data_IF_062869224329
#
_entry.id   IF_062869224329
#
_cell.length_a   1.000
_cell.length_b   1.000
_cell.length_c   1.000
_cell.angle_alpha   90.00
_cell.angle_beta   90.00
_cell.angle_gamma   90.00
#
_symmetry.space_group_name_H-M   'P 1'
#
loop_
_entity.id
_entity.type
_entity.pdbx_description
1 polymer ?
#
# COMPACT_ATOMS: atom_id res chain seq x y z
N UNK A 1 -31.33 29.36 -4.53
CA UNK A 1 -32.11 28.18 -3.23
C UNK A 1 -31.69 26.90 -3.25
N UNK A 2 -30.68 26.11 -3.28
CA UNK A 2 -30.84 24.95 -3.58
C UNK A 2 -32.15 24.01 -3.08
N UNK A 3 -32.77 23.41 -4.17
CA UNK A 3 -34.19 22.61 -3.20
C UNK A 3 -34.14 21.61 -2.35
N UNK A 4 -34.66 21.82 -1.34
CA UNK A 4 -34.72 21.17 -0.19
C UNK A 4 -35.89 20.10 0.35
N UNK A 5 -36.05 19.32 0.44
CA UNK A 5 -37.11 18.56 0.98
C UNK A 5 -37.04 18.34 2.46
N UNK A 6 -38.11 17.92 3.13
CA UNK A 6 -38.15 16.96 4.49
C UNK A 6 -37.96 16.02 5.05
N UNK A 7 -37.09 15.36 5.53
CA UNK A 7 -37.02 14.34 5.86
C UNK A 7 -37.10 14.01 7.54
N UNK A 8 -37.50 12.70 7.69
CA UNK A 8 -37.49 13.28 9.61
C UNK A 8 -36.78 11.56 10.10
N UNK A 9 -36.38 11.77 11.23
CA UNK A 9 -35.60 10.70 11.93
C UNK A 9 -36.49 10.74 13.61
N UNK A 10 -35.91 9.55 14.50
CA UNK A 10 -36.24 9.57 15.71
C UNK A 10 -36.28 11.02 16.92
N UNK A 11 -34.87 11.65 15.88
CA UNK A 11 -34.95 13.36 16.83
C UNK A 11 -36.06 14.40 16.05
N UNK A 12 -36.35 14.24 14.68
CA UNK A 12 -36.98 15.06 14.40
C UNK A 12 -37.13 15.37 12.83
N UNK A 13 -37.62 16.62 12.39
CA UNK A 13 -37.53 16.64 10.66
C UNK A 13 -36.41 17.66 10.64
N UNK A 14 -35.90 17.67 9.30
CA UNK A 14 -34.70 18.49 8.55
C UNK A 14 -34.46 18.59 7.41
N UNK A 15 -34.26 19.33 6.81
CA UNK A 15 -34.35 19.82 5.08
C UNK A 15 -32.71 18.97 5.04
N UNK A 16 -33.05 18.03 3.47
CA UNK A 16 -31.93 17.67 3.38
C UNK A 16 -31.81 18.08 1.65
N UNK A 17 -30.80 17.84 0.75
CA UNK A 17 -31.18 18.38 -0.92
C UNK A 17 -31.75 17.34 -1.54
N UNK A 18 -32.58 18.09 -2.42
CA UNK A 18 -33.84 17.56 -2.95
C UNK A 18 -33.52 15.92 -3.71
N UNK A 19 -32.05 15.98 -4.55
CA UNK A 19 -31.20 15.49 -5.26
C UNK A 19 -30.90 14.32 -4.57
N UNK A 20 -30.95 14.56 -3.28
CA UNK A 20 -30.06 13.47 -2.48
C UNK A 20 -30.59 12.30 -2.01
N UNK A 21 -29.47 11.05 -2.30
CA UNK A 21 -30.23 10.00 -2.22
C UNK A 21 -30.13 9.35 -0.75
N UNK A 22 -29.75 9.90 0.33
CA UNK A 22 -29.10 9.90 1.75
C UNK A 22 -30.75 10.42 2.21
N UNK A 23 -31.11 10.36 3.53
CA UNK A 23 -31.77 10.88 4.37
C UNK A 23 -31.37 11.67 5.30
N UNK A 24 -32.32 11.54 6.63
CA UNK A 24 -32.22 12.69 7.29
C UNK A 24 -30.89 12.14 8.46
N UNK A 25 -30.66 10.73 8.96
CA UNK A 25 -29.36 10.46 9.82
C UNK A 25 -28.25 10.97 8.76
N UNK A 26 -28.00 10.77 7.81
CA UNK A 26 -26.80 11.21 6.95
C UNK A 26 -26.25 12.24 6.98
N UNK A 27 -28.04 13.11 6.85
CA UNK A 27 -27.66 15.10 7.10
C UNK A 27 -27.38 15.21 8.19
N UNK A 28 -27.81 14.45 9.29
CA UNK A 28 -27.37 15.18 10.63
C UNK A 28 -25.79 14.96 10.65
N UNK A 29 -25.21 14.03 10.17
CA UNK A 29 -23.89 13.40 10.47
C UNK A 29 -23.10 14.45 9.47
N UNK A 30 -23.53 15.11 8.05
CA UNK A 30 -23.20 16.08 7.43
C UNK A 30 -22.88 17.66 8.04
N UNK A 31 -23.77 17.91 8.84
CA UNK A 31 -24.34 19.14 9.99
C UNK A 31 -23.10 18.93 10.89
N UNK A 32 -23.09 17.79 11.41
CA UNK A 32 -22.47 17.49 12.82
C UNK A 32 -20.92 17.80 12.88
N UNK A 33 -20.84 17.51 11.51
CA UNK A 33 -18.83 16.53 11.05
C UNK A 33 -18.15 17.27 9.99
N UNK A 34 -18.37 19.26 10.08
CA UNK A 34 -17.26 19.72 9.04
C UNK A 34 -15.91 19.46 9.22
N UNK A 35 -15.27 18.94 9.73
CA UNK A 35 -13.88 18.90 9.88
C UNK A 35 -12.69 19.18 9.15
N UNK A 36 -12.54 18.00 8.13
CA UNK A 36 -11.98 17.86 7.30
C UNK A 36 -11.88 18.18 5.40
N UNK A 37 -13.57 17.93 5.24
CA UNK A 37 -13.91 17.49 4.07
C UNK A 37 -13.21 16.36 3.13
N UNK A 38 -12.61 15.78 4.36
CA UNK A 38 -12.32 14.14 3.43
C UNK A 38 -13.68 13.57 3.45
N UNK A 39 -14.09 12.67 2.76
CA UNK A 39 -14.99 11.79 2.69
C UNK A 39 -14.50 10.48 3.03
N UNK A 40 -15.05 9.05 3.22
CA UNK A 40 -14.40 7.83 3.05
C UNK A 40 -13.98 7.58 1.77
N UNK A 41 -12.67 6.16 2.10
CA UNK A 41 -12.52 6.33 0.95
C UNK A 41 -13.27 5.30 -0.37
N UNK A 42 -13.03 5.38 -1.36
CA UNK A 42 -14.20 4.67 -2.75
C UNK A 42 -14.18 3.28 -2.16
N UNK A 43 -12.99 2.78 -1.89
CA UNK A 43 -12.95 1.35 -2.04
C UNK A 43 -13.25 1.17 -0.33
N UNK A 44 -13.63 1.88 0.94
CA UNK A 44 -14.61 1.40 2.04
C UNK A 44 -16.00 1.51 1.86
N UNK A 45 -16.58 2.62 0.86
CA UNK A 45 -17.72 2.42 0.42
C UNK A 45 -17.96 1.39 -0.69
N UNK A 46 -17.46 1.07 -1.41
CA UNK A 46 -17.80 -0.18 -2.23
C UNK A 46 -17.59 -1.30 -1.63
N UNK A 47 -17.07 -1.39 -0.57
CA UNK A 47 -17.03 -2.56 0.16
C UNK A 47 -18.41 -2.37 0.85
N UNK A 48 -18.34 -1.72 1.73
CA UNK A 48 -19.76 -1.45 2.41
C UNK A 48 -21.26 -2.05 1.72
N UNK A 49 -21.21 -1.24 0.24
CA UNK A 49 -22.70 -1.25 -0.50
C UNK A 49 -22.30 -2.98 -1.07
N UNK A 50 -21.24 -3.87 -1.21
CA UNK A 50 -21.11 -5.02 -1.26
C UNK A 50 -21.30 -5.91 -0.38
N UNK A 51 -21.12 -5.29 1.08
CA UNK A 51 -21.65 -5.95 1.95
C UNK A 51 -23.30 -5.89 2.71
N UNK A 52 -23.77 -5.06 2.31
CA UNK A 52 -25.27 -4.60 2.17
C UNK A 52 -25.37 -5.94 1.27
N UNK A 53 -25.25 -6.09 0.23
CA UNK A 53 -25.95 -6.95 -1.11
C UNK A 53 -25.49 -8.28 -0.30
N UNK A 54 -24.74 -8.94 0.13
CA UNK A 54 -24.40 -9.69 0.87
C UNK A 54 -25.57 -9.84 2.07
N UNK A 55 -25.74 -9.19 3.00
CA UNK A 55 -26.51 -9.36 4.05
C UNK A 55 -28.02 -9.86 3.57
N UNK A 56 -28.26 -8.64 2.79
CA UNK A 56 -29.87 -8.91 1.53
C UNK A 56 -30.10 -10.33 0.90
N UNK A 57 -28.63 -10.50 -0.05
CA UNK A 57 -29.17 -12.13 0.05
C UNK A 57 -29.10 -12.95 1.21
N UNK A 58 -28.59 -13.13 2.04
CA UNK A 58 -28.34 -13.95 3.50
C UNK A 58 -29.77 -13.89 4.23
N UNK A 59 -30.15 -12.64 4.10
CA UNK A 59 -31.62 -12.23 4.97
C UNK A 59 -32.63 -13.01 4.20
N UNK A 60 -32.36 -13.00 2.79
CA UNK A 60 -33.74 -13.55 1.73
C UNK A 60 -33.58 -14.82 2.14
N UNK A 61 -32.23 -16.01 2.43
CA UNK A 61 -32.43 -17.33 2.78
C UNK A 61 -32.53 -17.48 3.86
N UNK A 62 -32.80 -16.66 4.65
CA UNK A 62 -32.70 -17.19 6.34
C UNK A 62 -34.31 -16.75 6.74
N UNK A 63 -35.15 -16.05 5.46
CA UNK A 63 -36.28 -15.76 5.70
C UNK A 63 -36.46 -14.38 6.53
N UNK A 64 -35.65 -13.88 6.52
CA UNK A 64 -35.77 -12.42 7.84
C UNK A 64 -36.02 -11.03 6.80
N UNK A 65 -36.07 -10.76 5.58
CA UNK A 65 -36.64 -10.46 4.70
C UNK A 65 -37.11 -10.70 3.47
N UNK A 66 -38.68 -9.87 2.49
CA UNK A 66 -39.05 -10.88 1.37
C UNK A 66 -38.11 -10.63 0.49
N UNK A 67 -38.27 -11.87 -0.14
CA UNK A 67 -37.39 -12.04 -1.97
C UNK A 67 -37.43 -10.92 -2.32
N UNK A 68 -38.77 -10.16 -3.14
CA UNK A 68 -38.66 -8.96 -3.55
C UNK A 68 -38.01 -7.60 -2.84
N UNK A 69 -38.22 -7.63 -1.83
CA UNK A 69 -37.30 -6.92 -1.04
C UNK A 69 -35.81 -6.83 -1.21
N UNK A 70 -35.47 -8.36 -1.02
CA UNK A 70 -33.79 -8.49 -0.88
C UNK A 70 -33.30 -8.04 -2.61
N UNK A 71 -34.05 -8.41 -3.42
CA UNK A 71 -33.65 -8.54 -4.95
C UNK A 71 -33.81 -6.70 -4.60
N UNK A 72 -34.51 -6.09 -5.09
CA UNK A 72 -34.42 -4.93 -4.89
C UNK A 72 -32.87 -4.20 -3.89
N UNK A 73 -32.99 -4.13 -2.91
CA UNK A 73 -31.54 -3.77 -2.23
C UNK A 73 -30.10 -4.31 -2.87
N UNK A 74 -30.22 -5.66 -3.67
CA UNK A 74 -29.30 -6.25 -3.99
C UNK A 74 -29.40 -5.43 -5.74
N UNK A 75 -29.95 -5.06 -6.25
CA UNK A 75 -30.62 -4.42 -7.87
C UNK A 75 -29.83 -2.83 -7.58
N UNK A 76 -30.36 -2.73 -6.28
CA UNK A 76 -30.12 -0.87 -5.85
C UNK A 76 -28.20 -1.05 -5.87
N UNK A 77 -28.05 -2.11 -5.24
CA UNK A 77 -26.70 -2.15 -4.86
C UNK A 77 -25.72 -2.10 -5.69
N UNK A 78 -25.95 -3.01 -6.97
CA UNK A 78 -25.51 -3.19 -8.05
C UNK A 78 -25.09 -1.76 -9.24
N UNK A 79 -26.49 -1.33 -9.30
CA UNK A 79 -26.94 -0.16 -9.79
C UNK A 79 -25.95 1.00 -9.72
N UNK A 80 -25.92 1.57 -8.46
CA UNK A 80 -24.74 2.49 -7.65
C UNK A 80 -23.18 1.82 -7.90
N UNK A 81 -22.59 0.23 -8.11
CA UNK A 81 -21.52 0.19 -8.10
C UNK A 81 -21.23 0.16 -9.54
N UNK A 82 -21.86 0.52 -10.92
CA UNK A 82 -21.55 0.38 -11.74
C UNK A 82 -21.57 2.28 -12.13
N UNK A 83 -22.32 3.19 -11.59
CA UNK A 83 -22.09 4.55 -11.75
C UNK A 83 -20.96 5.37 -10.66
N UNK A 84 -21.03 6.28 -10.91
CA UNK A 84 -20.31 7.42 -9.47
C UNK A 84 -21.46 7.82 -8.24
N UNK A 85 -20.67 6.30 -7.22
CA UNK A 85 -21.74 6.77 -6.35
C UNK A 85 -20.98 7.59 -5.04
N UNK A 86 -19.81 8.01 -5.23
CA UNK A 86 -19.36 8.85 -4.15
C UNK A 86 -20.27 10.18 -3.77
N UNK A 87 -20.81 10.63 -4.93
CA UNK A 87 -21.81 11.66 -4.63
C UNK A 87 -22.86 11.86 -3.07
N UNK A 88 -23.32 10.02 -2.98
CA UNK A 88 -24.36 10.20 -2.33
C UNK A 88 -23.79 9.68 -1.15
N UNK A 89 -22.30 9.81 -0.72
CA UNK A 89 -21.49 9.58 0.44
C UNK A 89 -21.03 10.76 0.83
N UNK A 90 -21.48 11.90 1.52
CA UNK A 90 -20.91 12.91 1.83
C UNK A 90 -20.36 13.05 2.85
N UNK A 91 -19.87 12.14 4.09
CA UNK A 91 -19.91 12.28 5.33
C UNK A 91 -18.17 11.92 5.18
N UNK A 92 -17.89 12.82 6.18
CA UNK A 92 -16.61 12.98 6.67
C UNK A 92 -15.67 11.89 7.25
N UNK A 93 -14.45 11.88 6.81
CA UNK A 93 -13.71 10.55 7.78
C UNK A 93 -13.42 11.06 9.07
N UNK A 94 -13.82 12.10 9.96
CA UNK A 94 -13.87 12.37 11.57
C UNK A 94 -15.51 12.58 11.54
N UNK A 95 -16.27 11.45 12.19
CA UNK A 95 -17.69 11.33 12.17
C UNK A 95 -17.69 10.45 13.74
N UNK A 96 -18.30 10.04 14.01
CA UNK A 96 -18.91 9.08 14.92
C UNK A 96 -17.56 8.06 14.84
N UNK A 97 -16.89 7.98 16.05
CA UNK A 97 -15.98 6.73 16.33
C UNK A 97 -16.15 5.24 15.52
N UNK A 98 -17.74 4.90 15.47
CA UNK A 98 -18.39 3.73 15.22
C UNK A 98 -18.17 3.30 13.71
N UNK A 99 -18.33 4.56 13.18
CA UNK A 99 -18.87 4.48 11.65
C UNK A 99 -20.61 4.53 11.28
N UNK A 100 -21.49 4.79 12.52
CA UNK A 100 -22.65 4.84 12.34
C UNK A 100 -22.84 5.60 11.66
N UNK A 101 -22.40 6.93 10.71
CA UNK A 101 -22.32 7.97 9.92
C UNK A 101 -22.83 6.94 9.01
N UNK A 102 -21.54 6.11 8.37
CA UNK A 102 -21.24 6.08 7.00
C UNK A 102 -22.31 5.08 6.95
N UNK A 103 -22.51 3.78 7.66
CA UNK A 103 -23.98 2.92 7.98
C UNK A 103 -24.68 3.12 7.37
N UNK A 104 -25.71 4.05 8.20
CA UNK A 104 -26.64 4.58 8.06
C UNK A 104 -26.84 5.40 6.39
N UNK A 105 -25.77 6.55 6.39
CA UNK A 105 -25.61 6.69 4.65
C UNK A 105 -25.57 5.39 3.66
N UNK A 106 -25.07 4.83 4.15
CA UNK A 106 -25.43 3.06 2.97
C UNK A 106 -26.58 2.94 2.96
N UNK A 107 -27.34 2.46 4.54
CA UNK A 107 -28.33 2.02 4.52
C UNK A 107 -29.80 2.95 3.95
N UNK A 108 -29.72 4.41 4.11
CA UNK A 108 -30.53 5.07 3.61
C UNK A 108 -30.74 5.39 1.76
N UNK A 109 -29.41 5.41 1.31
CA UNK A 109 -29.40 5.26 0.09
C UNK A 109 -29.44 4.17 -0.43
N UNK A 110 -29.42 2.94 -0.19
CA UNK A 110 -29.87 1.85 -0.92
C UNK A 110 -31.19 1.86 -0.28
N UNK A 111 -31.60 2.00 0.64
CA UNK A 111 -33.59 1.78 0.77
C UNK A 111 -34.24 2.83 -0.14
N UNK A 112 -33.70 4.33 -0.20
CA UNK A 112 -34.22 5.25 -1.25
C UNK A 112 -34.67 4.30 -2.57
N UNK A 113 -32.95 4.11 -3.19
CA UNK A 113 -32.83 3.08 -4.74
C UNK A 113 -33.90 2.07 -4.96
N UNK A 114 -33.82 0.90 -3.38
CA UNK A 114 -34.69 -0.19 -3.63
C UNK A 114 -35.90 0.09 -3.49
N UNK A 115 -36.74 1.08 -2.52
CA UNK A 115 -37.63 1.40 -2.67
C UNK A 115 -38.17 1.87 -4.25
N UNK A 116 -37.82 2.87 -4.57
CA UNK A 116 -37.76 3.11 -6.04
C UNK A 116 -38.16 2.00 -7.18
N UNK A 117 -37.49 0.87 -7.29
CA UNK A 117 -37.27 -0.32 -7.90
C UNK A 117 -38.25 -1.15 -7.67
N UNK A 118 -38.95 -1.00 -6.59
CA UNK A 118 -39.67 -1.75 -6.05
C UNK A 118 -41.36 -1.82 -6.40
N UNK A 119 -41.14 -0.07 -5.83
CA UNK A 119 -42.37 1.19 -5.73
C UNK A 119 -43.27 0.68 -4.20
N UNK A 120 -42.28 0.32 -3.56
CA UNK A 120 -43.29 -0.10 -1.70
C UNK A 120 -41.98 0.05 -1.25
N UNK A 121 -42.02 0.89 0.27
CA UNK A 121 -41.07 1.41 0.94
C UNK A 121 -40.31 0.09 1.54
N UNK A 122 -38.95 0.06 1.18
CA UNK A 122 -37.70 -0.41 1.48
C UNK A 122 -36.90 0.64 2.89
N UNK A 123 -37.08 0.02 3.89
CA UNK A 123 -36.51 0.68 5.40
C UNK A 123 -35.44 0.31 5.61
N UNK A 124 -34.53 1.99 5.45
CA UNK A 124 -33.16 1.63 6.01
C UNK A 124 -32.42 0.62 7.08
N UNK A 125 -33.76 0.81 8.35
CA UNK A 125 -32.97 -0.33 9.59
C UNK A 125 -33.58 -1.64 9.87
N UNK A 126 -35.01 -1.88 9.29
CA UNK A 126 -35.71 -3.01 9.44
C UNK A 126 -34.80 -4.15 8.16
N UNK A 127 -34.89 -3.66 6.95
CA UNK A 127 -34.59 -4.08 5.51
C UNK A 127 -32.85 -4.18 5.13
N UNK A 128 -32.66 -2.73 5.07
CA UNK A 128 -31.19 -2.78 4.45
C UNK A 128 -29.96 -3.59 5.60
N UNK A 129 -30.79 -2.87 6.99
CA UNK A 129 -29.72 -3.21 7.91
C UNK A 129 -30.03 -4.35 9.26
N UNK A 130 -30.69 -5.43 8.40
CA UNK A 130 -31.52 -6.64 8.64
C UNK A 130 -30.40 -7.25 9.82
N UNK A 131 -29.78 -7.65 10.99
CA UNK A 131 -29.51 -8.57 11.62
C UNK A 131 -28.09 -7.86 11.86
N UNK A 132 -27.80 -6.63 11.67
CA UNK A 132 -26.83 -5.81 11.33
C UNK A 132 -26.71 -4.72 12.98
N UNK A 133 -25.54 -4.27 12.99
CA UNK A 133 -25.35 -3.03 13.66
C UNK A 133 -24.08 -2.70 13.02
N UNK A 134 -23.75 -1.05 13.12
CA UNK A 134 -22.26 -0.64 12.83
C UNK A 134 -21.13 -0.94 13.30
N UNK A 135 -21.58 -1.34 14.65
CA UNK A 135 -20.12 -1.85 15.69
C UNK A 135 -19.95 -3.38 14.82
N UNK A 136 -20.38 -4.42 14.12
CA UNK A 136 -20.00 -5.06 13.29
C UNK A 136 -19.70 -5.07 12.24
N UNK A 137 -20.65 -4.49 10.94
CA UNK A 137 -20.46 -4.21 9.77
C UNK A 137 -19.84 -3.47 9.47
N UNK A 138 -18.66 -2.32 10.12
CA UNK A 138 -17.78 -1.30 10.28
C UNK A 138 -16.49 -1.69 10.00
N UNK A 139 -16.44 -3.09 11.01
CA UNK A 139 -14.85 -3.44 11.38
C UNK A 139 -14.80 -4.13 10.06
N UNK A 140 -15.97 -5.03 9.63
CA UNK A 140 -16.14 -6.24 8.72
C UNK A 140 -15.94 -5.33 7.29
N UNK A 141 -16.33 -4.16 6.86
CA UNK A 141 -16.17 -3.55 6.04
C UNK A 141 -14.18 -2.97 5.48
N UNK A 142 -14.12 -2.88 7.21
CA UNK A 142 -12.36 -2.32 6.91
C UNK A 142 -11.43 -3.54 6.34
N UNK A 143 -11.96 -4.62 6.65
CA UNK A 143 -11.54 -5.97 6.47
C UNK A 143 -12.08 -6.58 5.11
N UNK A 144 -12.81 -6.54 4.51
CA UNK A 144 -12.96 -6.73 3.05
C UNK A 144 -12.66 -5.68 2.35
N UNK A 145 -12.86 -4.27 2.58
CA UNK A 145 -12.35 -3.22 1.61
C UNK A 145 -10.50 -3.80 1.44
N UNK A 146 -9.66 -3.79 2.61
CA UNK A 146 -8.36 -4.05 2.00
C UNK A 146 -8.12 -5.45 2.01
N UNK A 147 -8.40 -6.32 2.51
CA UNK A 147 -8.07 -7.45 1.16
C UNK A 147 -8.60 -7.50 0.21
N UNK A 148 -9.64 -6.88 -0.71
CA UNK A 148 -10.21 -6.44 -2.11
C UNK A 148 -8.96 -5.70 -2.37
N UNK A 149 -8.82 -4.60 -1.79
CA UNK A 149 -8.02 -3.47 -2.80
C UNK A 149 -6.41 -4.59 -2.64
N UNK A 150 -6.24 -5.31 -1.64
CA UNK A 150 -4.62 -5.83 -1.55
C UNK A 150 -4.58 -6.95 -2.95
N UNK A 151 -5.66 -7.53 -2.77
CA UNK A 151 -6.33 -8.84 -4.33
C UNK A 151 -5.87 -7.69 -5.54
N UNK A 152 -6.81 -7.09 -5.70
CA UNK A 152 -7.23 -5.94 -6.96
C UNK A 152 -5.81 -5.13 -7.27
N UNK A 153 -5.17 -4.42 -6.11
CA UNK A 153 -3.91 -3.72 -6.77
C UNK A 153 -3.07 -3.67 -6.34
N UNK A 154 -2.76 -3.54 -5.12
CA UNK A 154 -1.14 -3.97 -4.57
C UNK A 154 -0.55 -5.14 -4.52
N UNK A 155 -1.11 -6.37 -4.56
CA UNK A 155 -0.27 -7.42 -4.99
C UNK A 155 0.29 -7.54 -6.04
N UNK A 156 -0.77 -7.36 -7.43
CA UNK A 156 -0.50 -7.24 -8.24
C UNK A 156 1.18 -6.04 -8.96
N UNK A 157 0.28 -4.73 -8.06
CA UNK A 157 1.43 -4.12 -8.81
C UNK A 157 2.88 -4.09 -8.22
N UNK A 158 3.31 -4.71 -6.85
CA UNK A 158 4.40 -5.23 -6.43
C UNK A 158 4.99 -6.12 -7.22
N UNK A 159 4.28 -7.43 -7.32
CA UNK A 159 4.66 -8.02 -8.49
C UNK A 159 5.00 -7.93 -9.62
N UNK A 160 4.61 -6.39 -10.44
CA UNK A 160 4.92 -6.32 -11.78
C UNK A 160 6.40 -5.52 -11.51
N UNK A 161 6.45 -4.61 -10.10
CA UNK A 161 7.59 -3.92 -9.95
C UNK A 161 8.53 -4.70 -9.51
N UNK A 162 8.72 -6.16 -9.22
CA UNK A 162 9.61 -7.22 -9.07
C UNK A 162 10.07 -8.04 -10.33
N UNK A 163 9.06 -8.01 -11.18
CA UNK A 163 9.22 -8.71 -12.62
C UNK A 163 10.13 -7.84 -13.88
N UNK A 164 9.75 -6.17 -13.44
CA UNK A 164 10.11 -5.14 -13.99
C UNK A 164 11.95 -4.93 -13.57
N UNK A 165 12.31 -5.18 -12.29
CA UNK A 165 13.69 -5.39 -11.62
C UNK A 165 14.40 -6.22 -12.15
N UNK A 166 14.01 -7.87 -12.41
CA UNK A 166 14.35 -8.94 -12.22
C UNK A 166 15.05 -8.81 -14.01
N UNK A 167 13.49 -8.44 -14.87
CA UNK A 167 13.97 -8.09 -16.64
C UNK A 167 14.89 -7.06 -16.59
N UNK A 168 15.20 -5.64 -15.49
CA UNK A 168 16.35 -5.10 -15.64
C UNK A 168 17.48 -5.32 -15.09
N UNK A 169 17.53 -6.43 -13.94
CA UNK A 169 19.06 -7.30 -13.94
C UNK A 169 19.29 -7.83 -14.85
N UNK A 170 18.91 -8.60 -16.08
CA UNK A 170 19.47 -8.87 -16.41
C UNK A 170 20.07 -8.28 -17.76
N UNK A 171 19.38 -7.15 -18.22
CA UNK A 171 19.49 -6.42 -19.29
C UNK A 171 20.76 -5.76 -18.53
N UNK A 172 21.09 -5.71 -17.34
CA UNK A 172 22.45 -4.82 -16.64
C UNK A 172 23.31 -5.73 -16.18
N UNK A 173 23.49 -7.28 -16.47
CA UNK A 173 23.96 -8.14 -15.77
C UNK A 173 25.83 -7.60 -15.89
N UNK A 174 26.04 -7.26 -17.15
CA UNK A 174 27.48 -7.23 -17.47
C UNK A 174 28.39 -5.75 -16.72
N UNK A 175 27.34 -4.93 -16.36
CA UNK A 175 28.31 -3.65 -15.85
C UNK A 175 28.17 -4.02 -14.59
N UNK A 176 29.48 -3.98 -14.09
CA UNK A 176 30.27 -3.62 -12.72
C UNK A 176 30.58 -2.40 -12.35
N UNK A 177 30.19 -2.63 -11.04
CA UNK A 177 30.59 -1.16 -10.79
C UNK A 177 31.00 -1.20 -9.03
N UNK A 178 31.82 -0.15 -8.19
CA UNK A 178 31.89 0.60 -7.08
C UNK A 178 30.91 -0.45 -5.96
N UNK A 179 31.09 -0.98 -5.15
CA UNK A 179 30.26 -1.28 -4.16
C UNK A 179 29.93 -0.25 -3.37
N UNK A 180 29.37 0.24 -2.24
CA UNK A 180 29.77 1.25 -1.05
C UNK A 180 29.01 0.79 0.28
N UNK A 181 30.03 0.89 0.92
CA UNK A 181 29.48 0.64 2.79
C UNK A 181 29.49 1.86 3.28
N UNK A 182 28.49 2.55 4.35
CA UNK A 182 28.51 4.16 4.64
C UNK A 182 29.16 4.98 3.67
N UNK A 183 28.97 5.14 2.49
CA UNK A 183 28.40 5.90 1.01
C UNK A 183 30.18 6.17 0.61
N UNK A 184 31.24 4.83 1.47
CA UNK A 184 32.55 5.01 0.90
C UNK A 184 32.63 3.68 0.32
N UNK A 185 33.51 3.85 -0.75
CA UNK A 185 34.17 3.31 -2.19
C UNK A 185 34.49 1.50 -1.40
N UNK A 186 33.64 0.70 -1.94
CA UNK A 186 33.64 -0.57 -1.15
C UNK A 186 34.65 -1.24 -2.39
N UNK A 187 34.17 -3.05 -2.10
CA UNK A 187 34.28 -4.20 -3.25
C UNK A 187 33.42 -3.98 -4.19
N UNK A 188 33.97 -4.46 -5.94
CA UNK A 188 32.93 -4.27 -6.97
C UNK A 188 31.89 -5.13 -6.94
N UNK A 189 30.55 -4.47 -7.22
CA UNK A 189 29.57 -5.68 -7.41
C UNK A 189 28.68 -5.19 -9.10
N UNK A 190 27.96 -6.57 -9.10
CA UNK A 190 27.47 -6.51 -10.34
C UNK A 190 26.02 -5.24 -10.19
N UNK A 191 25.96 -4.52 -11.21
CA UNK A 191 24.42 -3.60 -11.49
C UNK A 191 23.31 -4.40 -10.70
N UNK A 192 23.39 -6.01 -11.25
CA UNK A 192 22.50 -6.49 -11.50
C UNK A 192 21.94 -7.25 -9.87
N UNK A 193 23.27 -7.64 -9.44
CA UNK A 193 23.21 -7.79 -8.07
C UNK A 193 22.70 -6.62 -6.99
N UNK A 194 22.43 -5.65 -7.03
CA UNK A 194 22.13 -4.15 -6.50
C UNK A 194 20.17 -4.60 -7.10
N UNK A 195 19.72 -4.63 -8.07
CA UNK A 195 19.01 -4.92 -8.25
C UNK A 195 17.61 -6.39 -8.12
N UNK A 196 18.89 -7.45 -7.84
CA UNK A 196 18.19 -8.64 -7.15
C UNK A 196 18.09 -8.57 -5.86
N UNK A 197 18.89 -7.82 -5.36
CA UNK A 197 18.88 -7.51 -3.88
C UNK A 197 17.08 -6.85 -3.34
N UNK A 198 17.02 -5.52 -4.36
CA UNK A 198 15.62 -4.61 -4.00
C UNK A 198 14.37 -6.31 -4.93
N UNK A 199 14.47 -6.92 -5.96
CA UNK A 199 13.48 -7.56 -6.30
C UNK A 199 13.24 -8.55 -5.04
N UNK A 200 14.41 -9.14 -4.77
CA UNK A 200 14.26 -9.93 -3.14
C UNK A 200 13.47 -9.45 -2.09
N UNK A 201 13.91 -8.58 -1.40
CA UNK A 201 13.22 -7.43 -0.06
C UNK A 201 11.78 -7.38 -0.67
N UNK A 202 11.23 -7.02 -1.88
CA UNK A 202 10.11 -6.88 -2.37
C UNK A 202 8.96 -8.19 -2.50
N UNK A 203 10.10 -9.31 -3.03
CA UNK A 203 9.17 -10.86 -3.10
C UNK A 203 9.11 -11.37 -1.46
N UNK A 204 9.74 -10.87 -0.24
CA UNK A 204 9.43 -10.95 1.31
C UNK A 204 8.37 -10.31 1.46
N UNK A 205 8.44 -8.82 0.98
CA UNK A 205 7.34 -8.10 1.66
C UNK A 205 5.57 -8.10 0.72
N UNK A 206 5.89 -9.04 -0.66
CA UNK A 206 4.40 -9.79 -0.72
C UNK A 206 3.83 -10.62 -0.36
N UNK A 207 5.26 -12.01 0.34
CA UNK A 207 4.84 -13.46 1.19
C UNK A 207 3.96 -12.64 2.04
N UNK A 208 4.97 -11.82 3.04
CA UNK A 208 4.47 -11.41 4.35
C UNK A 208 2.79 -10.83 3.88
N UNK A 209 2.50 -9.97 3.32
CA UNK A 209 1.15 -9.93 2.73
C UNK A 209 0.12 -10.66 2.61
N UNK A 210 0.37 -11.53 1.78
CA UNK A 210 -0.38 -12.72 1.52
C UNK A 210 -0.63 -13.60 2.78
N UNK A 211 0.61 -14.10 3.51
CA UNK A 211 0.12 -14.65 4.61
C UNK A 211 -1.01 -14.06 5.72
N UNK A 212 -1.14 -12.25 5.83
CA UNK A 212 -2.00 -11.57 6.75
C UNK A 212 -3.38 -11.64 5.69
N UNK A 213 -3.24 -12.24 5.01
CA UNK A 213 -5.11 -12.48 4.03
C UNK A 213 -6.40 -12.93 4.83
N UNK A 214 -5.60 -14.07 5.55
CA UNK A 214 -6.68 -14.77 6.09
C UNK A 214 -7.26 -14.60 7.17
N UNK A 215 -6.48 -13.10 7.84
CA UNK A 215 -6.93 -12.97 9.21
C UNK A 215 -7.63 -11.72 8.40
N UNK A 216 -7.69 -11.19 7.43
CA UNK A 216 -8.50 -9.81 6.67
C UNK A 216 -9.91 -10.67 6.47
N UNK A 217 -9.42 -11.66 6.04
CA UNK A 217 -10.49 -12.51 5.33
C UNK A 217 -11.65 -13.14 6.91
N UNK A 218 -10.99 -13.11 7.96
CA UNK A 218 -12.26 -13.72 8.98
C UNK A 218 -12.97 -12.27 9.35
N UNK A 219 -13.82 -12.03 9.56
CA UNK A 219 -15.36 -11.18 9.89
C UNK A 219 -15.87 -11.00 10.53
N UNK A 220 -15.93 -10.08 11.30
CA UNK A 220 -16.64 -9.50 12.47
C UNK A 220 -18.31 -9.38 12.17
N UNK A 221 -18.83 -9.73 11.15
CA UNK A 221 -19.81 -9.70 10.63
C UNK A 221 -21.08 -10.91 11.61
N UNK A 222 -22.12 -10.52 11.77
CA UNK A 222 -22.95 -11.52 12.95
C UNK A 222 -22.48 -11.26 14.75
N UNK A 223 -21.89 -10.23 14.99
CA UNK A 223 -21.84 -10.24 15.90
C UNK A 223 -22.84 -9.11 16.57
N UNK A 224 -23.23 -8.13 16.15
CA UNK A 224 -24.02 -7.44 16.12
C UNK A 224 -23.30 -6.13 16.80
N UNK A 225 -24.16 -5.79 18.28
CA UNK A 225 -23.83 -5.00 18.80
C UNK A 225 -22.61 -4.98 19.98
N UNK A 226 -22.35 -6.31 20.25
CA UNK A 226 -20.99 -6.14 21.34
C UNK A 226 -20.57 -7.76 21.20
N UNK A 227 -20.89 -8.82 20.19
CA UNK A 227 -20.16 -9.72 19.51
C UNK A 227 -21.32 -10.96 20.36
N UNK A 228 -22.17 -10.80 20.54
CA UNK A 228 -23.11 -11.74 21.36
C UNK A 228 -23.94 -12.73 19.51
N UNK A 229 -24.47 -11.41 18.74
CA UNK A 229 -25.25 -12.05 17.67
C UNK A 229 -26.64 -11.37 18.51
N UNK A 230 -26.71 -10.71 19.03
CA UNK A 230 -28.02 -9.94 19.20
C UNK A 230 -28.96 -9.80 18.60
N UNK A 231 -30.38 -10.41 17.89
CA UNK A 231 -31.18 -9.91 17.05
C UNK A 231 -30.78 -9.94 15.30
N UNK A 232 -29.31 -11.23 15.61
CA UNK A 232 -29.38 -11.63 14.02
C UNK A 232 -29.92 -13.09 14.04
N UNK A 233 -30.20 -13.78 12.59
CA UNK A 233 -30.11 -15.01 12.88
C UNK A 233 -29.03 -15.89 13.00
N UNK A 234 -28.87 -17.37 13.69
CA UNK A 234 -27.69 -17.63 14.11
C UNK A 234 -26.65 -18.48 12.81
N UNK A 235 -27.24 -18.50 11.84
CA UNK A 235 -26.43 -19.15 10.42
C UNK A 235 -26.26 -17.94 9.66
N UNK A 236 -26.89 -16.63 10.61
CA UNK A 236 -26.11 -15.19 10.02
C UNK A 236 -24.90 -14.94 9.16
N UNK A 237 -23.93 -14.98 9.75
CA UNK A 237 -22.36 -15.05 9.78
C UNK A 237 -21.78 -15.95 8.62
N UNK A 238 -22.39 -17.27 8.46
CA UNK A 238 -22.14 -17.80 7.86
C UNK A 238 -22.47 -18.14 6.23
N UNK A 239 -23.98 -17.45 6.28
CA UNK A 239 -24.72 -17.24 4.79
C UNK A 239 -24.04 -15.95 4.31
N UNK A 240 -23.60 -14.69 5.23
CA UNK A 240 -23.35 -13.12 4.96
C UNK A 240 -21.94 -13.83 4.29
N UNK A 241 -20.99 -14.20 5.03
CA UNK A 241 -19.90 -14.98 4.48
C UNK A 241 -19.49 -15.30 3.27
N UNK A 242 -19.98 -15.82 3.01
CA UNK A 242 -20.74 -16.85 1.57
C UNK A 242 -21.25 -16.50 0.56
N UNK A 243 -22.39 -15.09 0.69
CA UNK A 243 -23.00 -14.71 -0.20
C UNK A 243 -21.92 -13.26 -0.85
N UNK A 244 -21.33 -12.55 -0.29
CA UNK A 244 -19.78 -11.94 0.41
C UNK A 244 -18.64 -12.43 -0.76
N UNK A 245 -18.44 -13.90 -0.04
CA UNK A 245 -17.25 -14.72 -1.22
C UNK A 245 -17.66 -14.90 -2.78
N UNK A 246 -19.30 -15.54 -2.72
CA UNK A 246 -19.57 -15.21 -4.13
C UNK A 246 -19.68 -13.99 -5.19
N UNK A 247 -20.22 -12.89 -4.55
CA UNK A 247 -19.94 -11.44 -5.11
C UNK A 247 -18.87 -10.71 -5.09
N UNK A 248 -17.75 -11.17 -4.46
CA UNK A 248 -16.32 -10.76 -4.43
C UNK A 248 -15.39 -11.54 -5.64
N UNK A 249 -15.46 -12.78 -5.96
CA UNK A 249 -14.77 -13.74 -5.91
C UNK A 249 -13.24 -13.95 -5.03
N UNK A 250 -13.42 -13.30 -3.86
CA UNK A 250 -12.68 -13.63 -2.47
C UNK A 250 -13.15 -14.22 -1.44
N UNK A 251 -12.47 -15.00 -0.90
CA UNK A 251 -13.23 -16.42 0.16
C UNK A 251 -13.17 -15.40 1.77
N UNK A 252 -14.07 -15.38 1.41
CA UNK A 252 -14.43 -14.54 3.10
C UNK A 252 -15.31 -15.65 4.39
N UNK A 253 -14.72 -15.89 5.61
CA UNK A 253 -14.91 -16.67 6.73
C UNK A 253 -15.78 -15.80 7.63
N UNK A 254 -16.65 -16.48 8.61
CA UNK A 254 -17.07 -15.59 10.01
C UNK A 254 -15.74 -15.70 10.73
N UNK A 255 -15.53 -14.85 11.43
CA UNK A 255 -14.31 -14.63 12.71
C UNK A 255 -14.40 -15.63 13.99
N UNK A 256 -13.44 -16.24 14.47
CA UNK A 256 -13.82 -17.12 15.12
C UNK A 256 -14.05 -16.93 16.61
N UNK A 257 -13.94 -15.50 16.79
CA UNK A 257 -14.49 -14.93 17.80
C UNK A 257 -14.62 -13.06 17.59
N UNK A 258 -16.26 -12.77 18.00
CA UNK A 258 -16.96 -11.53 16.92
C UNK A 258 -16.75 -10.58 18.27
N UNK A 259 -16.04 -10.97 19.01
CA UNK A 259 -15.54 -10.25 20.37
C UNK A 259 -14.78 -9.13 20.28
N UNK A 260 -13.17 -10.16 20.09
CA UNK A 260 -11.80 -9.51 19.57
C UNK A 260 -11.85 -8.89 18.52
N UNK A 261 -13.30 -9.29 17.41
CA UNK A 261 -13.26 -8.26 15.85
C UNK A 261 -13.94 -6.99 15.76
N UNK A 262 -14.49 -6.83 16.88
CA UNK A 262 -15.56 -5.57 17.44
C UNK A 262 -14.48 -4.32 17.98
N UNK A 263 -14.26 -5.12 19.57
CA UNK A 263 -13.38 -4.63 20.37
C UNK A 263 -12.32 -4.12 19.58
N UNK A 264 -11.38 -4.75 19.28
CA UNK A 264 -10.04 -4.53 18.95
C UNK A 264 -9.89 -4.53 17.51
N UNK A 265 -8.99 -4.23 16.90
CA UNK A 265 -8.53 -3.74 15.07
C UNK A 265 -7.20 -4.41 14.72
N UNK A 266 -6.40 -5.35 15.87
CA UNK A 266 -5.17 -5.81 15.89
C UNK A 266 -5.03 -6.77 14.17
N UNK A 267 -5.91 -6.93 13.16
CA UNK A 267 -5.58 -7.10 12.09
C UNK A 267 -5.44 -5.99 11.56
N UNK A 268 -5.71 -5.09 11.41
CA UNK A 268 -5.49 -3.36 10.80
C UNK A 268 -4.43 -3.23 10.73
N UNK A 269 -4.22 -3.34 12.47
CA UNK A 269 -2.41 -2.71 12.63
C UNK A 269 -1.48 -3.54 12.32
N UNK A 270 -1.74 -4.72 12.27
CA UNK A 270 -0.41 -5.77 11.67
C UNK A 270 -0.27 -5.71 10.43
N UNK A 271 -1.51 -5.31 9.49
CA UNK A 271 -1.38 -5.34 7.92
C UNK A 271 -0.55 -3.95 8.24
N UNK A 272 -0.94 -2.76 8.62
CA UNK A 272 -0.32 -1.59 8.84
C UNK A 272 1.36 -1.62 8.84
N UNK A 273 1.30 -2.31 9.63
CA UNK A 273 2.70 -2.69 10.42
C UNK A 273 3.36 -3.40 8.99
N UNK A 274 3.13 -4.14 8.38
CA UNK A 274 3.32 -5.04 7.11
C UNK A 274 3.76 -4.22 5.88
N UNK A 275 2.74 -2.69 5.66
CA UNK A 275 2.31 -1.27 4.56
C UNK A 275 3.65 -0.99 5.09
N UNK A 276 4.40 -0.68 5.79
CA UNK A 276 5.45 0.22 6.51
C UNK A 276 6.29 -0.22 6.64
N UNK A 277 6.44 -1.67 6.33
CA UNK A 277 7.92 -2.68 6.09
C UNK A 277 8.26 -2.51 4.37
N UNK A 278 6.96 -2.16 3.48
CA UNK A 278 6.87 -2.20 2.43
C UNK A 278 7.17 -0.76 1.73
N UNK A 279 7.00 -0.05 2.58
CA UNK A 279 7.11 1.70 2.19
C UNK A 279 8.71 1.87 2.56
N UNK A 280 8.96 1.28 3.70
CA UNK A 280 11.09 1.05 3.92
C UNK A 280 11.50 0.73 2.94
N UNK A 281 11.34 -0.49 2.44
CA UNK A 281 11.65 -1.53 0.86
C UNK A 281 11.84 -0.45 -0.14
N UNK A 282 10.59 0.38 -0.78
CA UNK A 282 10.97 1.43 -1.57
C UNK A 282 11.34 2.66 -1.12
N UNK A 283 11.33 3.46 0.00
CA UNK A 283 12.08 4.12 0.00
C UNK A 283 13.73 3.94 0.01
N UNK A 284 14.12 2.83 0.57
CA UNK A 284 15.33 2.33 0.47
C UNK A 284 15.70 2.25 -1.31
N UNK A 285 14.99 1.40 -2.58
CA UNK A 285 14.97 1.45 -3.65
C UNK A 285 14.90 2.98 -4.38
N UNK A 286 14.26 4.26 -3.72
CA UNK A 286 14.16 5.20 -4.29
C UNK A 286 15.51 6.34 -4.16
N UNK A 287 15.65 5.87 -3.00
CA UNK A 287 17.15 6.99 -2.63
C UNK A 287 18.15 6.13 -3.12
N UNK A 288 18.53 4.96 -3.16
CA UNK A 288 19.76 4.39 -4.39
C UNK A 288 19.21 4.95 -5.56
N UNK A 289 18.35 5.17 -6.44
CA UNK A 289 17.90 5.74 -7.61
C UNK A 289 18.68 7.02 -7.81
N UNK A 290 18.25 7.76 -6.74
CA UNK A 290 18.42 9.46 -6.21
C UNK A 290 19.94 9.62 -6.16
N UNK A 291 20.62 8.67 -5.66
CA UNK A 291 22.02 8.25 -5.43
C UNK A 291 23.19 8.23 -6.62
N UNK A 292 22.28 6.80 -7.36
CA UNK A 292 22.90 6.66 -8.38
C UNK A 292 22.97 7.63 -9.78
N UNK A 293 21.76 8.42 -9.72
CA UNK A 293 21.32 9.26 -10.53
C UNK A 293 21.86 10.44 -10.64
N UNK A 294 22.21 10.84 -9.42
CA UNK A 294 23.05 12.53 -8.57
C UNK A 294 23.99 13.19 -10.05
N UNK A 295 23.97 14.03 -10.12
CA UNK A 295 24.69 14.79 -11.03
C UNK A 295 23.85 15.38 -12.25
N UNK A 296 24.06 15.05 -13.50
CA UNK A 296 25.68 14.25 -13.57
C UNK A 296 27.01 14.67 -13.78
N UNK A 297 27.41 15.65 -13.29
CA UNK A 297 28.83 15.91 -13.55
C UNK A 297 29.55 16.11 -11.96
N UNK A 298 28.54 16.25 -10.96
CA UNK A 298 29.08 16.97 -9.51
C UNK A 298 28.78 15.60 -9.23
N UNK A 299 28.07 14.68 -8.89
CA UNK A 299 27.67 13.63 -8.65
C UNK A 299 27.90 12.13 -9.14
N UNK A 300 27.24 11.21 -8.85
CA UNK A 300 27.98 9.61 -9.18
C UNK A 300 27.59 9.17 -10.53
N UNK A 301 26.21 9.90 -11.30
CA UNK A 301 25.95 9.76 -12.56
C UNK A 301 26.31 7.95 -13.14
N UNK A 302 26.16 7.43 -12.10
CA UNK A 302 26.19 5.95 -12.44
C UNK A 302 25.15 5.57 -13.34
N UNK A 303 23.99 6.03 -13.45
CA UNK A 303 22.60 5.86 -14.21
C UNK A 303 22.10 7.40 -14.36
N UNK A 304 21.76 7.02 -15.65
CA UNK A 304 20.54 8.08 -16.16
C UNK A 304 19.26 7.87 -16.06
N UNK A 305 17.87 8.35 -15.38
CA UNK A 305 17.06 8.42 -15.39
C UNK A 305 16.10 9.25 -16.38
N UNK A 306 15.23 8.57 -17.00
CA UNK A 306 14.21 9.36 -17.96
C UNK A 306 13.90 10.68 -17.38
N UNK A 307 13.93 11.79 -18.69
CA UNK A 307 13.83 12.73 -18.42
C UNK A 307 12.53 13.09 -18.75
N UNK A 308 11.38 13.58 -17.40
CA UNK A 308 9.60 12.84 -17.40
C UNK A 308 8.92 14.69 -17.49
N UNK A 309 10.12 15.65 -17.36
CA UNK A 309 9.74 16.75 -16.86
C UNK A 309 10.78 18.13 -16.58
N UNK A 310 10.42 19.40 -16.23
CA UNK A 310 11.86 20.21 -16.83
C UNK A 310 11.93 20.16 -15.50
N UNK A 311 13.12 20.14 -15.00
CA UNK A 311 13.12 20.22 -13.26
C UNK A 311 13.32 21.60 -12.90
N UNK A 312 13.70 22.47 -13.23
CA UNK A 312 13.56 23.77 -12.58
C UNK A 312 13.02 25.05 -13.16
N UNK A 313 12.46 25.61 -12.59
CA UNK A 313 11.70 27.07 -13.39
C UNK A 313 12.87 28.44 -13.44
N UNK A 314 13.88 28.30 -12.98
CA UNK A 314 15.40 28.94 -13.41
C UNK A 314 16.42 28.43 -13.60
N UNK A 315 16.45 26.95 -13.44
CA UNK A 315 17.86 26.62 -14.54
C UNK A 315 17.46 25.33 -15.47
N UNK A 316 17.80 26.48 -16.54
CA UNK A 316 17.21 25.56 -17.86
C UNK A 316 17.81 24.51 -18.64
N UNK A 317 17.41 23.39 -18.73
CA UNK A 317 18.06 21.85 -18.92
C UNK A 317 18.10 20.74 -17.99
N UNK A 318 18.07 21.25 -16.84
CA UNK A 318 18.20 20.82 -15.01
C UNK A 318 17.07 19.74 -15.23
N UNK A 319 17.13 18.53 -14.90
CA UNK A 319 15.89 16.82 -14.70
C UNK A 319 16.22 16.44 -13.34
N UNK A 320 15.56 16.22 -12.52
CA UNK A 320 15.21 16.09 -11.35
C UNK A 320 14.41 14.51 -11.94
N UNK A 321 14.97 13.55 -10.58
CA UNK A 321 14.54 12.07 -10.36
C UNK A 321 13.19 12.06 -9.93
N UNK A 322 12.22 12.58 -10.19
CA UNK A 322 11.16 12.97 -9.90
C UNK A 322 9.97 11.70 -9.10
N UNK A 323 10.08 10.44 -10.31
CA UNK A 323 9.92 9.39 -9.83
C UNK A 323 10.21 9.09 -8.21
N UNK A 324 11.31 8.91 -8.07
CA UNK A 324 11.92 8.26 -6.82
C UNK A 324 11.54 9.14 -5.86
N UNK A 325 11.37 9.98 -6.48
CA UNK A 325 11.34 11.43 -5.02
C UNK A 325 9.54 11.51 -4.79
N UNK A 326 9.03 11.17 -5.27
CA UNK A 326 7.58 10.79 -4.90
C UNK A 326 7.45 9.89 -4.24
N UNK A 327 8.30 8.83 -4.73
CA UNK A 327 8.15 7.55 -3.86
C UNK A 327 8.64 7.43 -2.70
N UNK A 328 9.81 7.99 -2.38
CA UNK A 328 10.20 8.78 -1.26
C UNK A 328 9.03 9.35 0.10
N UNK A 329 8.17 10.20 -0.64
CA UNK A 329 7.68 11.42 -0.08
C UNK A 329 6.05 9.99 0.34
N UNK A 330 5.37 9.17 -0.58
CA UNK A 330 4.87 8.11 -0.32
C UNK A 330 4.59 7.21 0.35
N UNK A 331 6.11 6.52 0.36
CA UNK A 331 7.09 5.98 1.83
C UNK A 331 6.74 6.72 3.01
N UNK A 332 6.99 8.18 3.36
CA UNK A 332 7.06 8.97 4.35
C UNK A 332 5.50 8.92 5.07
N UNK A 333 4.74 9.40 3.98
CA UNK A 333 3.02 8.86 4.32
C UNK A 333 2.45 8.23 4.70
N UNK A 334 2.85 6.54 4.61
CA UNK A 334 2.48 5.60 4.93
C UNK A 334 3.05 5.31 6.29
N UNK A 335 4.35 5.44 6.47
CA UNK A 335 4.70 5.65 7.78
C UNK A 335 4.30 6.46 9.07
N UNK A 336 3.58 7.50 8.33
CA UNK A 336 2.75 8.70 9.23
C UNK A 336 1.56 8.01 9.46
N UNK A 337 0.61 7.36 8.44
CA UNK A 337 -0.54 6.88 8.43
C UNK A 337 -0.42 5.38 9.24
N UNK A 338 0.54 4.76 9.70
CA UNK A 338 0.87 3.22 10.14
C UNK A 338 0.80 4.06 11.52
N UNK A 339 1.43 5.27 12.21
CA UNK A 339 1.29 5.61 13.40
C UNK A 339 0.16 6.06 13.78
N UNK A 340 -0.41 6.70 13.15
CA UNK A 340 -2.23 7.02 13.46
C UNK A 340 -2.87 5.83 13.41
N UNK A 341 -2.96 4.62 12.99
CA UNK A 341 -3.37 3.25 12.79
C UNK A 341 -3.32 2.92 14.14
N UNK A 342 -2.03 3.00 14.52
CA UNK A 342 -1.34 2.22 15.94
C UNK A 342 -1.99 2.49 16.83
N UNK A 343 -2.36 4.10 17.18
CA UNK A 343 -2.60 4.81 18.20
C UNK A 343 -4.49 4.96 18.03
N UNK A 344 -4.65 4.68 16.99
CA UNK A 344 -6.70 4.27 16.78
C UNK A 344 -6.76 2.55 16.88
N UNK A 345 -6.04 1.85 16.72
CA UNK A 345 -5.94 0.58 17.36
C UNK A 345 -6.06 0.53 18.96
N UNK A 346 -5.18 0.76 19.72
CA UNK A 346 -4.89 0.58 21.23
C UNK A 346 -6.19 1.62 21.94
N UNK A 347 -7.09 2.22 21.28
CA UNK A 347 -8.19 3.16 21.46
C UNK A 347 -9.54 2.46 21.53
N UNK A 348 -9.43 1.19 21.36
CA UNK A 348 -10.43 0.57 22.15
C UNK A 348 -11.08 0.09 23.24
N UNK A 349 -12.00 0.71 23.10
CA UNK A 349 -12.28 0.47 25.25
C UNK A 349 -13.64 -0.74 25.19
N UNK A 350 -13.58 -1.90 25.97
CA UNK A 350 -14.59 -2.56 26.34
C UNK A 350 -15.03 -3.50 25.30
N UNK A 351 -15.91 -3.35 24.43
CA UNK A 351 -16.86 -4.04 23.32
C UNK A 351 -16.87 -3.51 21.93
N UNK A 352 -15.81 -2.28 22.17
CA UNK A 352 -15.97 -1.76 21.06
C UNK A 352 -14.79 -1.13 20.36
N UNK A 353 -14.16 -0.62 19.43
CA UNK A 353 -13.32 0.52 19.34
C UNK A 353 -14.33 1.15 18.54
N UNK A 354 -13.74 2.43 18.77
CA UNK A 354 -14.34 3.96 18.32
C UNK A 354 -13.48 4.94 17.44
N UNK A 355 -12.50 4.64 16.56
CA UNK A 355 -11.65 5.08 15.83
C UNK A 355 -11.73 4.35 14.82
N UNK A 356 -12.88 3.84 13.89
CA UNK A 356 -12.72 2.95 13.04
C UNK A 356 -12.42 3.91 11.67
N UNK A 357 -13.53 4.86 11.61
CA UNK A 357 -13.19 5.74 10.01
C UNK A 357 -11.84 6.00 10.08
N UNK A 358 -10.87 6.75 10.50
CA UNK A 358 -9.52 6.97 10.43
C UNK A 358 -8.49 5.92 10.08
N UNK A 359 -8.91 4.57 10.89
CA UNK A 359 -8.36 3.54 10.84
C UNK A 359 -8.72 3.27 8.81
N UNK A 360 -9.47 2.83 9.22
CA UNK A 360 -9.80 2.87 7.29
C UNK A 360 -9.67 3.61 6.16
N UNK A 361 -9.45 4.98 6.66
CA UNK A 361 -8.65 5.88 5.58
C UNK A 361 -7.27 5.68 5.47
N UNK A 362 -6.88 5.55 6.74
CA UNK A 362 -5.18 5.73 7.07
C UNK A 362 -4.82 4.46 6.07
N UNK A 363 -5.62 3.26 6.38
CA UNK A 363 -4.55 1.84 6.12
C UNK A 363 -5.42 1.77 4.43
N UNK A 364 -6.90 2.41 3.82
CA UNK A 364 -6.71 2.13 2.44
C UNK A 364 -5.69 3.28 1.73
N UNK A 365 -5.64 4.23 2.42
CA UNK A 365 -5.08 4.77 1.62
C UNK A 365 -3.15 5.01 1.51
N UNK A 366 -2.73 3.90 2.55
CA UNK A 366 -1.83 3.62 2.33
C UNK A 366 -1.18 2.14 1.41
N UNK A 367 -2.36 1.34 1.17
CA UNK A 367 -2.21 0.26 0.32
C UNK A 367 -2.47 1.08 -1.35
N UNK A 368 -3.35 1.97 -1.57
CA UNK A 368 -3.40 2.81 -2.89
C UNK A 368 -1.70 3.35 -3.03
N UNK A 369 -1.84 4.36 -2.50
CA UNK A 369 -0.23 4.86 -2.21
C UNK A 369 0.73 4.33 -3.00
N UNK A 370 1.20 3.38 -1.94
CA UNK A 370 2.31 2.05 -2.38
C UNK A 370 1.35 1.28 -3.70
N UNK A 371 0.34 0.60 -4.17
CA UNK A 371 0.38 0.34 -5.30
C UNK A 371 0.71 1.33 -6.44
N UNK A 372 -0.04 2.62 -6.22
CA UNK A 372 0.48 3.48 -7.52
C UNK A 372 1.81 3.62 -7.37
N UNK A 373 2.59 3.93 -6.54
CA UNK A 373 4.08 4.28 -6.39
C UNK A 373 4.85 3.62 -6.96
N UNK A 374 4.14 1.59 -6.76
CA UNK A 374 5.05 0.71 -7.02
C UNK A 374 5.25 0.77 -9.17
N UNK A 375 4.06 0.83 -9.35
CA UNK A 375 3.71 0.89 -10.83
C UNK A 375 4.43 1.78 -11.69
N UNK A 376 4.49 3.47 -10.87
CA UNK A 376 5.16 4.46 -11.49
C UNK A 376 6.80 4.00 -11.40
N UNK A 377 7.03 3.60 -10.23
CA UNK A 377 8.75 3.26 -9.85
C UNK A 377 9.42 2.28 -11.37
N UNK A 378 8.45 1.50 -11.17
CA UNK A 378 8.58 0.20 -12.46
C UNK A 378 8.64 0.81 -14.12
N UNK A 379 7.63 1.25 -14.23
CA UNK A 379 7.52 1.83 -15.41
C UNK A 379 8.26 3.45 -15.85
N UNK A 380 8.52 3.80 -15.16
CA UNK A 380 9.06 5.22 -14.90
C UNK A 380 10.54 6.07 -14.61
N UNK A 381 10.85 4.91 -13.79
CA UNK A 381 12.11 4.83 -13.33
C UNK A 381 12.81 3.55 -13.48
N UNK A 382 12.40 2.38 -13.04
CA UNK A 382 13.66 1.32 -13.37
C UNK A 382 13.60 0.76 -14.84
N UNK A 383 12.47 0.62 -15.52
CA UNK A 383 12.21 0.12 -16.33
C UNK A 383 13.21 0.98 -18.06
N UNK A 384 13.31 2.38 -17.34
CA UNK A 384 13.63 3.00 -18.53
C UNK A 384 15.33 3.43 -18.16
N UNK A 385 15.72 3.59 -17.13
CA UNK A 385 16.86 3.93 -16.68
C UNK A 385 18.00 3.54 -17.37
N UNK A 386 19.07 4.55 -17.71
CA UNK A 386 20.47 3.99 -18.85
C UNK A 386 21.86 3.67 -17.81
N UNK A 387 22.27 2.64 -18.14
CA UNK A 387 23.30 2.48 -17.31
C UNK A 387 24.97 3.58 -17.87
N UNK A 388 25.28 4.47 -17.50
CA UNK A 388 26.54 5.45 -17.64
C UNK A 388 27.77 4.17 -17.67
N UNK A 389 27.87 3.49 -18.26
CA UNK A 389 29.43 2.91 -18.33
C UNK A 389 30.37 3.28 -18.31
N UNK A 390 30.81 4.43 -18.60
CA UNK A 390 32.18 5.49 -18.55
C UNK A 390 32.43 5.87 -17.13
N UNK A 391 31.54 6.21 -16.40
CA UNK A 391 31.29 6.86 -15.21
C UNK A 391 31.72 5.73 -14.27
N UNK A 392 30.85 4.15 -14.47
CA UNK A 392 31.46 3.20 -13.78
C UNK A 392 33.15 2.77 -13.77
N UNK A 393 33.54 2.42 -15.04
CA UNK A 393 35.00 2.28 -15.41
C UNK A 393 35.71 2.82 -14.49
N UNK A 394 35.55 4.37 -14.89
CA UNK A 394 36.78 5.16 -14.27
C UNK A 394 36.55 5.18 -12.88
N UNK A 395 35.37 4.99 -12.04
CA UNK A 395 35.07 5.05 -10.39
C UNK A 395 35.87 3.68 -10.08
N UNK A 396 36.22 2.33 -10.83
CA UNK A 396 36.58 0.93 -10.71
C UNK A 396 38.17 1.15 -11.19
N UNK A 397 38.09 2.14 -11.84
CA UNK A 397 40.01 2.28 -12.17
C UNK A 397 40.71 2.99 -11.10
N UNK A 398 39.90 3.95 -10.47
CA UNK A 398 40.46 4.62 -9.05
C UNK A 398 40.30 4.25 -8.00
N UNK A 399 39.71 2.60 -8.29
CA UNK A 399 39.07 2.13 -6.50
C UNK A 399 40.48 1.79 -5.73
N UNK A 400 41.09 2.60 -4.99
CA UNK A 400 41.97 1.70 -4.07
C UNK A 400 41.71 0.47 -3.51
N UNK A 401 40.59 0.65 -2.96
CA UNK A 401 39.79 -0.94 -1.97
C UNK A 401 39.97 -2.01 -2.70
N UNK A 402 40.14 -2.15 -4.01
CA UNK A 402 40.23 -3.68 -5.14
C UNK A 402 41.73 -4.25 -4.37
N UNK A 403 42.31 -3.50 -3.67
CA UNK A 403 43.94 -4.17 -2.99
C UNK A 403 43.44 -5.52 -1.90
N UNK A 404 42.00 -5.34 -1.40
CA UNK A 404 41.70 -5.88 -0.49
C UNK A 404 42.09 -7.62 -1.28
N UNK A 405 41.96 -7.45 -2.57
CA UNK A 405 41.96 -9.04 -3.16
C UNK A 405 43.29 -10.05 -3.10
N UNK A 406 44.01 -9.13 -3.12
CA UNK A 406 45.62 -9.34 -2.90
C UNK A 406 45.92 -9.63 -0.97
N UNK A 407 44.89 -9.41 -0.42
CA UNK A 407 45.45 -9.74 1.71
C UNK A 407 45.43 -11.03 1.66
N UNK A 408 44.94 -12.09 0.99
CA UNK A 408 45.43 -13.29 1.17
C UNK A 408 46.90 -13.87 0.60
N UNK A 409 47.30 -12.96 -0.59
CA UNK A 409 49.24 -13.46 -1.14
C UNK A 409 49.87 -12.22 -0.07
N UNK A 410 49.81 -11.31 0.14
CA UNK A 410 50.37 -10.17 0.95
C UNK A 410 50.33 -10.07 1.63
N UNK A 411 49.09 -10.21 2.60
CA UNK A 411 48.98 -9.96 3.78
C UNK A 411 48.39 -8.44 4.05
N UNK A 412 47.30 -8.64 5.00
CA UNK A 412 46.65 -7.23 5.29
C UNK A 412 47.48 -5.50 5.64
N UNK A 413 48.35 -5.60 6.48
CA UNK A 413 49.25 -4.42 6.34
C UNK A 413 49.94 -3.90 4.85
N UNK A 414 50.69 -4.81 4.04
CA UNK A 414 50.83 -4.56 3.02
C UNK A 414 50.02 -3.42 1.48
N UNK A 415 48.65 -4.74 1.91
CA UNK A 415 47.78 -4.04 1.29
C UNK A 415 47.03 -2.55 1.78
N UNK A 416 47.13 -2.75 2.79
CA UNK A 416 46.90 -1.20 3.56
C UNK A 416 47.78 -0.04 3.29
N UNK A 417 49.30 -0.31 3.21
CA UNK A 417 50.21 0.49 2.62
C UNK A 417 50.10 1.18 0.58
N UNK A 418 50.07 -0.29 0.06
CA UNK A 418 49.56 0.20 -1.09
C UNK A 418 48.27 0.63 -1.54
N UNK A 419 47.36 0.33 -0.56
CA UNK A 419 46.23 1.47 -0.93
C UNK A 419 46.18 3.15 -0.62
N UNK A 420 46.68 3.07 0.83
CA UNK A 420 46.90 4.42 1.23
C UNK A 420 47.99 5.27 -0.07
N UNK A 421 49.00 4.41 -0.57
CA UNK A 421 49.50 5.05 -1.34
C UNK A 421 49.21 5.30 -2.56
N UNK A 422 48.14 4.37 -2.87
CA UNK A 422 47.79 4.76 -4.34
C UNK A 422 46.61 5.89 -4.32
N UNK A 423 46.14 6.01 -2.98
CA UNK A 423 44.72 7.12 -2.86
C UNK A 423 45.53 8.54 -2.73
N UNK A 424 46.71 8.73 -1.77
CA UNK A 424 47.39 9.87 -1.99
C UNK A 424 47.99 10.56 -3.23
N UNK A 425 48.32 9.71 -4.01
CA UNK A 425 49.29 9.62 -5.53
C UNK A 425 48.17 9.67 -6.26
N UNK A 426 47.09 9.53 -6.08
CA UNK A 426 45.95 9.59 -7.50
C UNK A 426 46.47 8.43 -8.37
N UNK A 427 47.00 7.40 -8.52
CA UNK A 427 47.17 6.75 -9.28
C UNK A 427 46.31 5.32 -8.75
N UNK A 428 46.38 4.18 -10.18
CA UNK A 428 45.83 3.27 -10.11
C UNK A 428 46.26 1.87 -8.93
N UNK A 429 45.79 1.51 -8.44
CA UNK A 429 46.00 0.42 -7.73
C UNK A 429 47.05 -0.23 -8.21
N UNK A 430 46.95 -1.06 -9.27
CA UNK A 430 47.82 -2.05 -9.72
C UNK A 430 49.25 -1.83 -10.11
N UNK A 431 49.25 0.16 -10.59
CA UNK A 431 50.41 0.30 -10.65
C UNK A 431 51.39 0.68 -9.36
N UNK A 432 50.85 1.10 -8.34
CA UNK A 432 51.19 0.93 -7.21
C UNK A 432 51.89 -0.70 -6.16
N UNK A 433 50.87 -1.44 -6.61
CA UNK A 433 50.94 -2.73 -6.21
C UNK A 433 52.44 -3.88 -7.25
N UNK A 434 52.64 -3.08 -8.58
CA UNK A 434 53.52 -3.22 -9.16
C UNK A 434 55.05 -3.08 -8.16
N UNK A 435 55.15 -2.05 -7.96
CA UNK A 435 55.88 -1.43 -7.31
C UNK A 435 56.70 -2.07 -5.90
N UNK A 436 55.28 -2.96 -5.28
CA UNK A 436 55.29 -2.98 -3.81
C UNK A 436 55.31 -4.49 -3.57
N UNK A 437 55.13 -5.52 -4.71
CA UNK A 437 54.85 -6.80 -4.37
C UNK A 437 55.86 -7.37 -5.78
N UNK A 438 56.62 -8.67 -5.84
CA UNK A 438 56.76 -9.52 -6.33
C UNK A 438 55.94 -10.28 -7.54
N UNK A 439 54.55 -9.80 -8.06
CA UNK A 439 53.56 -10.33 -8.76
C UNK A 439 53.62 -9.26 -9.75
N UNK A 440 53.35 -10.31 -11.00
CA UNK A 440 53.80 -9.51 -12.58
C UNK A 440 52.48 -8.50 -12.64
N UNK A 441 52.48 -7.62 -13.40
CA UNK A 441 51.08 -7.24 -14.20
C UNK A 441 50.37 -8.20 -14.65
N UNK A 442 50.55 -8.75 -15.40
CA UNK A 442 50.00 -10.12 -15.76
C UNK A 442 49.24 -10.87 -14.59
N UNK A 443 49.72 -11.32 -13.39
CA UNK A 443 49.13 -11.68 -12.21
C UNK A 443 47.91 -10.83 -11.53
N UNK A 444 48.85 -9.51 -11.25
CA UNK A 444 47.67 -9.07 -11.06
C UNK A 444 46.49 -8.16 -11.90
N UNK A 445 46.56 -8.20 -12.65
CA UNK A 445 45.18 -8.35 -13.64
C UNK A 445 43.76 -8.87 -13.62
N UNK A 446 44.56 -10.02 -13.60
CA UNK A 446 43.80 -11.38 -12.97
C UNK A 446 43.19 -11.09 -11.61
N UNK A 447 44.34 -10.83 -10.59
CA UNK A 447 43.49 -10.63 -9.17
C UNK A 447 42.57 -9.74 -9.12
N UNK A 448 43.10 -8.21 -9.32
CA UNK A 448 42.13 -6.85 -9.06
C UNK A 448 41.54 -7.07 -10.37
N UNK A 449 40.96 -7.96 -11.65
CA UNK A 449 39.74 -8.22 -12.34
C UNK A 449 38.29 -7.94 -11.31
N UNK A 450 37.97 -6.07 -11.77
CA UNK A 450 36.72 -6.24 -11.01
C UNK A 450 35.47 -7.06 -11.51
N UNK A 451 35.38 -7.31 -12.46
CA UNK A 451 34.43 -8.94 -12.76
C UNK A 451 34.47 -10.05 -12.13
N UNK A 452 35.75 -10.35 -11.94
CA UNK A 452 36.10 -11.63 -11.20
C UNK A 452 35.72 -11.60 -9.47
N UNK A 453 35.95 -10.90 -9.19
CA UNK A 453 35.76 -9.62 -7.74
C UNK A 453 34.10 -9.98 -7.50
N UNK A 454 33.08 -9.41 -8.41
CA UNK A 454 32.05 -9.89 -7.92
C UNK A 454 31.62 -11.46 -7.94
N UNK A 455 31.69 -12.32 -7.87
CA UNK A 455 31.59 -13.68 -7.90
C UNK A 455 31.84 -14.06 -6.54
N UNK A 456 32.72 -13.20 -5.57
CA UNK A 456 33.08 -14.21 -4.14
C UNK A 456 34.43 -14.95 -4.67
N UNK A 457 34.30 -15.87 -3.23
CA UNK A 457 35.48 -17.00 -2.92
C UNK A 457 37.12 -16.12 -2.54
N UNK A 458 38.11 -16.92 -2.60
CA UNK A 458 39.58 -16.59 -2.49
C UNK A 458 40.30 -16.91 -3.40
#
# INVERSE_FOLDING_TARGET
MSNTRIERDSMGELQVPEQALYGAQTQRAVDNFPISGQRMPRAFIRALILAKAAAARANVELGQISQSQGKAIVDAAQGLLEGDFMQHFPVDVFQTGSGTSSNMNANEVLATLASRLLGEVVNPNDHVNCGQSSNDIIPTTIHVSAALTLHEQLLPALVHLVEVIERKALEVHSFVKTGRTHLMDAMPVRMSQVLEGWAQQLKANIAHLQDLLPSLQALAQGGTAVGTGINAHPEFAARFSRQLSELTQVQFTPGKNLFALIGSQDTAVTVSGQLKATAVSLMKIANDLRWMNSGPLAGLGEIELEGLQPGSSIMPGKVNPVIPEATAMVAAQVIGNDSAITVAGQSGNFELNVMLPIIAQNLLSSIELLANSSRLLADKAIASFKVNEAKLKEALSRNPILVTALNPIIGYQKAAEIAKTAYKQGRPVIDVALEHTDLSRSQLEVLLDPEKLTAGGV
#
